data_IF_926435137389
#
_entry.id   IF_926435137389
#
_cell.length_a   1.000
_cell.length_b   1.000
_cell.length_c   1.000
_cell.angle_alpha   90.00
_cell.angle_beta   90.00
_cell.angle_gamma   90.00
#
_symmetry.space_group_name_H-M   'P 1'
#
loop_
_entity.id
_entity.type
_entity.pdbx_description
1 polymer ?
#
# COMPACT_ATOMS: atom_id res chain seq x y z
N UNK A 1 -12.39 -12.25 8.21
CA UNK A 1 -11.64 -11.63 8.15
C UNK A 1 -10.16 -12.19 8.84
N UNK A 2 -8.89 -12.79 8.40
CA UNK A 2 -7.56 -13.35 9.25
C UNK A 2 -7.60 -12.09 10.61
N UNK A 3 -7.50 -12.81 11.92
CA UNK A 3 -6.59 -12.00 12.93
C UNK A 3 -5.44 -11.50 12.90
N UNK A 4 -5.58 -9.95 13.42
CA UNK A 4 -3.81 -9.56 13.84
C UNK A 4 -2.77 -10.28 14.45
N UNK A 5 -1.85 -10.90 14.75
CA UNK A 5 -1.05 -11.49 15.39
C UNK A 5 0.50 -10.78 15.98
N UNK A 6 0.24 -9.41 15.22
CA UNK A 6 1.69 -8.70 15.96
C UNK A 6 1.10 -7.54 16.39
N UNK A 7 1.94 -6.18 16.77
CA UNK A 7 2.27 -5.20 17.52
C UNK A 7 0.74 -4.44 16.58
N UNK A 8 0.27 -4.35 15.43
CA UNK A 8 -0.98 -4.21 15.02
C UNK A 8 -1.73 -4.26 15.82
N UNK A 9 -2.53 -5.75 16.50
CA UNK A 9 -3.31 -5.74 17.35
C UNK A 9 -3.55 -4.67 18.17
N UNK A 10 -2.69 -4.41 18.92
CA UNK A 10 -3.21 -3.37 20.23
C UNK A 10 -3.16 -2.01 19.88
N UNK A 11 -3.01 -1.51 18.54
CA UNK A 11 -3.47 -0.40 17.80
C UNK A 11 -4.54 -0.60 16.87
N UNK A 12 -5.46 -1.65 16.63
CA UNK A 12 -5.87 -1.84 15.71
C UNK A 12 -7.58 -2.18 16.54
N UNK A 13 -7.44 -2.70 17.69
CA UNK A 13 -8.49 -3.01 18.68
C UNK A 13 -9.64 -2.78 18.29
N UNK A 14 -9.31 -1.34 18.68
CA UNK A 14 -10.49 -0.39 19.32
C UNK A 14 -11.18 0.23 18.00
N UNK A 15 -10.36 -0.09 16.91
CA UNK A 15 -10.81 0.34 15.62
C UNK A 15 -11.39 -0.76 14.83
N UNK A 16 -11.73 -1.73 15.20
CA UNK A 16 -12.10 -3.29 14.91
C UNK A 16 -14.04 -3.44 15.73
N UNK A 17 -14.27 -2.30 16.81
CA UNK A 17 -15.17 -2.27 17.64
C UNK A 17 -16.21 -1.09 16.95
N UNK A 18 -15.37 -0.30 16.42
CA UNK A 18 -16.53 1.39 15.98
C UNK A 18 -17.58 0.51 14.93
N UNK A 19 -18.30 1.26 15.08
CA UNK A 19 -19.81 0.88 14.89
C UNK A 19 -19.59 0.98 12.65
N UNK A 20 -18.87 1.71 12.43
CA UNK A 20 -18.83 2.07 10.90
C UNK A 20 -18.25 0.60 10.77
N UNK A 21 -16.92 -0.42 11.30
CA UNK A 21 -16.13 -1.07 10.71
C UNK A 21 -17.05 -2.47 11.24
N UNK A 22 -17.69 -2.32 12.54
CA UNK A 22 -18.88 -3.81 12.17
C UNK A 22 -19.88 -3.82 10.97
N UNK A 23 -20.07 -2.47 10.73
CA UNK A 23 -21.07 -2.27 9.44
C UNK A 23 -20.35 -2.90 8.55
N UNK A 24 -18.91 -2.35 8.30
CA UNK A 24 -18.02 -2.66 7.03
C UNK A 24 -18.05 -4.49 6.92
N UNK A 25 -17.93 -5.19 8.37
CA UNK A 25 -18.13 -6.43 8.17
C UNK A 25 -18.85 -7.18 7.50
N UNK A 26 -20.30 -6.66 7.89
CA UNK A 26 -21.41 -7.16 7.64
C UNK A 26 -21.75 -7.21 6.19
N UNK A 27 -21.30 -5.65 5.71
CA UNK A 27 -21.11 -5.84 3.90
C UNK A 27 -20.35 -6.53 3.45
N UNK A 28 -19.17 -6.46 3.67
CA UNK A 28 -18.04 -8.10 3.28
C UNK A 28 -18.57 -9.40 3.35
N UNK A 29 -19.38 -9.43 4.06
CA UNK A 29 -19.68 -10.92 4.00
C UNK A 29 -20.61 -10.95 3.47
N UNK A 30 -21.62 -10.43 3.02
CA UNK A 30 -22.63 -10.54 2.32
C UNK A 30 -21.73 -10.46 0.69
N UNK A 31 -21.05 -9.66 0.80
CA UNK A 31 -20.17 -8.89 -0.80
C UNK A 31 -19.63 -10.41 -0.93
N UNK A 32 -18.64 -11.06 -0.47
CA UNK A 32 -17.98 -12.86 -0.72
C UNK A 32 -19.20 -13.78 -0.35
N UNK A 33 -20.61 -13.53 -0.08
CA UNK A 33 -21.24 -14.68 0.16
C UNK A 33 -22.16 -14.40 -1.71
N UNK A 34 -21.99 -13.22 -2.05
CA UNK A 34 -22.75 -13.20 -3.70
C UNK A 34 -22.20 -12.68 -4.83
N UNK A 35 -20.87 -12.36 -4.85
CA UNK A 35 -19.70 -12.11 -5.57
C UNK A 35 -18.49 -12.53 -5.49
N UNK A 36 -17.90 -12.61 -6.55
CA UNK A 36 -16.32 -12.50 -6.27
C UNK A 36 -15.78 -11.47 -6.07
N UNK A 37 -14.96 -11.26 -4.80
CA UNK A 37 -14.24 -10.13 -4.38
C UNK A 37 -13.03 -10.54 -3.67
N UNK A 38 -12.18 -9.37 -4.23
CA UNK A 38 -10.70 -9.55 -4.08
C UNK A 38 -9.81 -8.74 -3.11
N UNK A 39 -9.33 -9.20 -2.63
CA UNK A 39 -7.77 -10.57 -2.14
C UNK A 39 -9.14 -11.09 -1.73
N UNK A 40 -8.80 -12.53 -1.79
CA UNK A 40 -9.56 -13.31 -0.80
C UNK A 40 -9.57 -12.62 1.18
N UNK A 41 -10.65 -13.21 1.53
CA UNK A 41 -10.78 -12.79 2.87
C UNK A 41 -9.19 -12.91 4.01
N UNK A 42 -8.72 -13.87 3.63
CA UNK A 42 -7.38 -14.31 4.52
C UNK A 42 -6.57 -13.14 3.98
N UNK A 43 -6.36 -12.30 3.15
CA UNK A 43 -5.13 -11.68 2.98
C UNK A 43 -5.48 -10.23 2.85
N UNK A 44 -6.72 -10.04 3.18
CA UNK A 44 -7.26 -8.19 3.09
C UNK A 44 -6.47 -7.04 4.18
N UNK A 45 -5.55 -8.28 5.35
CA UNK A 45 -5.08 -7.50 6.22
C UNK A 45 -3.30 -7.81 5.72
N UNK A 46 -2.74 -8.56 4.92
CA UNK A 46 -1.67 -8.90 4.29
C UNK A 46 -0.05 -7.66 4.82
N UNK A 47 -0.61 -6.48 4.20
CA UNK A 47 0.20 -5.50 4.51
C UNK A 47 0.24 -5.32 6.25
N UNK A 48 -0.29 -5.49 6.95
CA UNK A 48 -0.44 -5.61 8.13
C UNK A 48 0.67 -6.33 8.78
N UNK A 49 0.47 -7.91 8.23
CA UNK A 49 0.99 -8.92 8.76
C UNK A 49 2.62 -9.06 8.06
N UNK A 50 2.51 -8.03 7.09
CA UNK A 50 4.12 -8.30 6.93
C UNK A 50 4.64 -7.30 7.27
N UNK A 51 4.26 -6.10 7.40
CA UNK A 51 4.86 -5.18 8.18
C UNK A 51 4.66 -4.66 9.04
N UNK A 52 4.87 -5.12 10.49
CA UNK A 52 4.56 -4.72 11.84
C UNK A 52 4.66 -2.93 11.40
N UNK A 53 3.52 -2.64 12.84
CA UNK A 53 3.62 -0.92 13.47
C UNK A 53 4.88 -0.52 13.77
N UNK A 54 5.62 -1.08 14.72
CA UNK A 54 6.86 -0.33 15.22
C UNK A 54 8.25 -0.68 13.71
N UNK A 55 7.93 -2.00 12.81
CA UNK A 55 8.97 -1.39 11.92
C UNK A 55 8.30 -0.89 10.39
N UNK A 56 7.07 -0.37 10.26
CA UNK A 56 6.70 0.72 8.93
C UNK A 56 7.94 2.06 9.12
N UNK A 57 8.47 2.14 8.18
CA UNK A 57 9.33 2.69 7.51
C UNK A 57 8.44 3.90 6.61
N UNK A 58 8.52 3.00 5.36
CA UNK A 58 7.75 3.95 4.73
C UNK A 58 6.47 3.45 4.42
N UNK A 59 5.13 4.20 4.12
CA UNK A 59 3.79 4.32 3.61
C UNK A 59 3.69 4.91 2.20
N UNK A 60 3.82 3.39 1.15
CA UNK A 60 3.08 3.31 -0.32
C UNK A 60 1.68 3.32 -0.14
N UNK A 61 1.07 4.52 -0.35
CA UNK A 61 -0.38 4.60 -0.85
C UNK A 61 -0.99 3.97 -2.27
N UNK A 62 -2.15 3.19 -2.10
CA UNK A 62 -2.41 2.51 -3.40
C UNK A 62 -3.74 3.63 -3.31
N UNK A 63 -4.66 3.01 -4.20
CA UNK A 63 -6.36 3.64 -4.67
C UNK A 63 -6.94 1.98 -3.91
N UNK A 64 -7.13 1.21 -4.91
CA UNK A 64 -7.77 -0.31 -4.55
C UNK A 64 -7.12 -1.27 -5.00
N UNK A 65 -7.66 -2.44 -4.22
CA UNK A 65 -6.96 -3.69 -5.05
C UNK A 65 -6.97 -3.96 -6.69
N UNK A 66 -6.13 -5.16 -7.18
CA UNK A 66 -6.55 -5.20 -8.45
C UNK A 66 -7.89 -5.92 -8.55
N UNK A 67 -8.80 -6.06 -9.74
CA UNK A 67 -9.96 -6.54 -9.67
C UNK A 67 -10.11 -7.72 -10.68
N UNK A 68 -8.71 -8.47 -10.66
CA UNK A 68 -9.01 -9.56 -11.72
C UNK A 68 -8.35 -10.86 -11.01
N UNK A 69 -8.58 -12.03 -11.28
CA UNK A 69 -8.40 -13.41 -10.86
C UNK A 69 -6.69 -13.18 -10.67
N UNK A 70 -7.01 -13.59 -9.33
CA UNK A 70 -5.31 -14.18 -8.89
C UNK A 70 -4.44 -12.45 -8.46
N UNK A 71 -4.64 -11.41 -9.36
CA UNK A 71 -3.60 -10.40 -9.01
C UNK A 71 -3.77 -10.00 -7.25
N UNK A 72 -4.98 -9.32 -7.19
CA UNK A 72 -5.04 -8.95 -5.64
C UNK A 72 -4.37 -9.81 -4.59
N UNK A 73 -3.53 -9.80 -3.33
CA UNK A 73 -3.21 -10.40 -2.21
C UNK A 73 -3.06 -9.46 -1.20
N UNK A 74 -3.47 -8.60 -1.01
CA UNK A 74 -3.51 -7.42 0.22
C UNK A 74 -2.51 -6.40 0.00
N UNK A 75 -1.43 -6.63 -0.77
CA UNK A 75 -0.28 -5.64 -0.70
C UNK A 75 -0.80 -4.29 -2.21
N UNK A 76 -0.76 -3.33 -1.92
CA UNK A 76 -0.90 -2.18 -2.95
C UNK A 76 0.22 -2.49 -4.33
N UNK A 77 0.02 -2.01 -5.02
CA UNK A 77 0.48 -2.27 -6.35
C UNK A 77 1.32 -3.30 -6.51
N UNK A 78 1.15 -4.54 -5.83
CA UNK A 78 1.94 -6.04 -5.91
C UNK A 78 0.65 -7.32 -6.56
N UNK A 79 1.31 -8.00 -7.25
CA UNK A 79 0.49 -9.03 -7.55
C UNK A 79 1.56 -10.77 -7.40
N UNK A 80 1.02 -11.18 -7.40
CA UNK A 80 1.34 -12.60 -7.25
C UNK A 80 2.05 -13.56 -7.94
N UNK A 81 3.08 -14.39 -7.87
CA UNK A 81 4.09 -14.78 -9.25
C UNK A 81 3.38 -15.16 -10.25
N UNK A 82 3.34 -15.37 -11.42
CA UNK A 82 2.98 -16.53 -12.72
C UNK A 82 1.61 -15.25 -12.79
N UNK A 83 1.71 -13.76 -12.62
CA UNK A 83 0.69 -13.23 -12.68
C UNK A 83 1.20 -11.95 -13.58
N UNK A 84 0.83 -11.58 -14.93
CA UNK A 84 1.89 -10.51 -15.81
C UNK A 84 1.56 -9.06 -14.77
N UNK A 85 2.59 -8.68 -14.64
CA UNK A 85 2.80 -7.20 -14.16
C UNK A 85 2.22 -6.39 -14.51
N UNK A 86 1.46 -5.31 -13.72
CA UNK A 86 0.13 -4.61 -14.29
C UNK A 86 0.96 -3.31 -14.53
N UNK A 87 0.51 -2.98 -15.26
CA UNK A 87 1.00 -1.48 -16.19
C UNK A 87 1.57 -0.30 -15.15
N UNK A 88 0.55 -0.47 -14.07
CA UNK A 88 1.21 0.82 -13.04
C UNK A 88 2.89 0.06 -12.17
N UNK A 89 2.39 -1.02 -12.26
CA UNK A 89 3.91 -1.67 -11.45
C UNK A 89 5.30 -1.81 -12.32
N UNK A 90 5.11 -1.99 -14.04
CA UNK A 90 5.50 -1.79 -15.21
C UNK A 90 6.47 -0.89 -14.88
N UNK A 91 5.56 0.72 -14.57
CA UNK A 91 6.03 2.01 -14.42
C UNK A 91 6.97 2.41 -13.53
N UNK A 92 6.56 1.90 -12.41
CA UNK A 92 7.24 1.62 -10.86
C UNK A 92 8.65 1.28 -11.50
N UNK A 93 9.04 0.16 -12.02
CA UNK A 93 9.87 -0.80 -12.39
C UNK A 93 10.89 0.52 -13.19
N UNK A 94 9.92 1.13 -14.56
CA UNK A 94 10.86 1.89 -15.31
C UNK A 94 11.34 2.65 -14.72
N UNK A 95 10.73 3.28 -13.55
CA UNK A 95 11.30 4.77 -12.64
C UNK A 95 12.40 4.30 -11.80
N UNK A 96 12.60 3.48 -11.22
CA UNK A 96 13.14 2.60 -10.02
C UNK A 96 14.70 2.37 -11.06
N UNK A 97 14.42 1.82 -12.38
CA UNK A 97 15.24 1.30 -13.38
C UNK A 97 16.35 2.97 -13.72
N UNK A 98 15.56 4.38 -13.74
CA UNK A 98 16.01 4.95 -14.30
C UNK A 98 16.55 5.92 -13.19
N UNK A 99 15.95 6.02 -11.47
CA UNK A 99 16.35 6.27 -10.07
C UNK A 99 17.40 5.90 -10.11
N UNK A 100 18.45 4.35 -9.65
CA UNK A 100 18.49 3.89 -9.22
C UNK A 100 19.61 2.62 -10.03
N UNK A 101 19.01 2.45 -11.05
CA UNK A 101 19.92 1.73 -11.90
C UNK A 101 19.44 0.22 -11.79
N UNK A 102 18.62 0.24 -10.89
CA UNK A 102 17.53 -1.34 -11.33
C UNK A 102 17.32 -2.36 -12.78
N UNK A 103 17.87 -3.45 -12.44
CA UNK A 103 16.92 -4.05 -13.66
C UNK A 103 15.62 -4.47 -13.52
N UNK A 104 14.51 -4.59 -14.43
CA UNK A 104 13.41 -4.61 -14.00
C UNK A 104 13.05 -6.20 -13.89
N UNK A 105 12.78 -7.05 -13.11
CA UNK A 105 12.12 -8.16 -12.62
C UNK A 105 11.06 -8.79 -13.56
N UNK A 106 11.32 -10.19 -13.66
CA UNK A 106 10.46 -11.21 -14.68
C UNK A 106 8.61 -11.70 -13.68
N UNK A 107 8.70 -10.69 -12.53
CA UNK A 107 7.42 -10.54 -11.35
C UNK A 107 7.16 -9.52 -11.33
N UNK A 108 5.78 -9.20 -10.10
CA UNK A 108 5.34 -8.35 -9.36
C UNK A 108 5.11 -8.37 -8.12
N UNK A 109 6.06 -9.35 -7.76
CA UNK A 109 5.68 -9.93 -6.00
C UNK A 109 6.65 -9.10 -4.98
N UNK A 110 5.56 -7.72 -4.06
CA UNK A 110 6.44 -6.79 -3.39
C UNK A 110 6.54 -7.09 -2.31
N UNK A 111 6.62 -8.25 -1.96
CA UNK A 111 7.00 -8.94 -0.37
C UNK A 111 8.11 -8.37 0.26
N UNK A 112 9.17 -8.11 -0.91
CA UNK A 112 10.91 -8.15 -0.32
C UNK A 112 10.21 -6.90 0.54
N UNK A 113 9.81 -5.73 -0.35
CA UNK A 113 9.16 -4.31 0.53
C UNK A 113 8.94 -4.44 1.56
N UNK A 114 7.90 -4.81 1.70
CA UNK A 114 7.01 -5.18 2.78
C UNK A 114 8.05 -5.45 4.01
N UNK A 115 8.55 -6.89 3.87
CA UNK A 115 9.74 -7.58 4.85
C UNK A 115 10.35 -6.67 5.67
N UNK A 116 10.52 -5.18 4.73
CA UNK A 116 11.34 -4.12 5.09
C UNK A 116 11.22 -2.57 5.65
N UNK A 117 10.00 -2.89 5.78
CA UNK A 117 8.79 -1.66 6.53
C UNK A 117 8.72 -1.03 5.52
N UNK A 118 8.44 -1.13 4.65
CA UNK A 118 7.18 -0.54 3.30
C UNK A 118 5.78 -1.25 3.74
N UNK A 119 5.08 -0.45 4.46
CA UNK A 119 3.69 -0.68 4.28
C UNK A 119 2.90 -0.41 2.65
N UNK A 120 2.81 -1.34 2.55
CA UNK A 120 1.98 -1.02 0.81
C UNK A 120 0.71 -1.01 1.31
N UNK A 121 -0.25 -0.02 1.42
CA UNK A 121 -1.59 0.32 2.05
C UNK A 121 -2.37 0.88 0.54
N UNK A 122 -3.73 0.00 0.68
CA UNK A 122 -4.41 0.84 -0.88
C UNK A 122 -5.54 1.52 0.29
N UNK A 123 -6.03 2.26 -0.43
CA UNK A 123 -7.26 3.39 0.77
C UNK A 123 -8.49 2.72 0.63
N UNK A 124 -8.49 1.56 -0.03
CA UNK A 124 -10.09 0.66 -0.17
C UNK A 124 -9.13 -0.92 0.01
N UNK A 125 -9.66 -1.95 0.54
CA UNK A 125 -8.89 -3.02 0.55
C UNK A 125 -9.57 -4.26 0.23
N UNK A 126 -10.64 -4.03 -0.91
CA UNK A 126 -11.56 -4.89 -0.91
C UNK A 126 -12.13 -4.08 -2.25
N UNK A 127 -12.43 -5.25 -3.25
CA UNK A 127 -12.86 -4.49 -4.97
C UNK A 127 -13.46 -5.81 -5.04
N UNK A 128 -15.03 -6.07 -5.72
CA UNK A 128 -15.62 -6.58 -6.81
C UNK A 128 -14.72 -7.09 -7.91
N UNK A 129 -14.83 -8.44 -8.38
CA UNK A 129 -14.19 -8.47 -10.19
C UNK A 129 -14.80 -8.05 -10.90
N UNK A 130 -13.87 -7.37 -12.15
CA UNK A 130 -14.29 -6.82 -12.72
C UNK A 130 -14.60 -5.29 -12.82
N UNK A 131 -15.09 -4.76 -11.69
CA UNK A 131 -15.41 -3.54 -11.15
C UNK A 131 -14.55 -2.76 -10.17
N UNK A 132 -14.36 -1.65 -10.89
CA UNK A 132 -12.99 -1.14 -10.14
C UNK A 132 -13.64 -0.02 -9.17
N UNK A 133 -13.14 0.33 -8.11
CA UNK A 133 -13.67 0.88 -7.04
C UNK A 133 -15.15 0.59 -6.47
N UNK A 134 -15.90 -0.72 -7.17
CA UNK A 134 -16.60 -0.60 -6.33
C UNK A 134 -16.89 -0.81 -4.21
N UNK A 135 -16.38 -1.24 -4.06
CA UNK A 135 -16.09 -0.90 -2.48
C UNK A 135 -15.76 0.49 -1.90
N UNK A 136 -15.56 1.65 -2.92
CA UNK A 136 -14.99 2.93 -2.40
C UNK A 136 -15.55 3.51 -1.43
N UNK A 137 -17.22 3.35 -1.03
CA UNK A 137 -17.69 3.93 -0.14
C UNK A 137 -18.15 3.16 0.79
N UNK A 138 -17.63 1.75 1.43
CA UNK A 138 -18.41 1.06 2.29
C UNK A 138 -17.89 1.20 3.54
N UNK A 139 -16.52 2.18 3.58
CA UNK A 139 -15.95 2.02 4.96
C UNK A 139 -14.41 2.13 5.08
N UNK A 140 -14.32 1.69 3.95
CA UNK A 140 -12.63 1.37 4.15
C UNK A 140 -11.55 2.74 3.92
N UNK A 141 -12.02 4.02 3.80
CA UNK A 141 -11.30 4.90 3.38
C UNK A 141 -11.35 5.58 5.05
N UNK A 142 -12.49 5.17 5.92
CA UNK A 142 -12.38 5.53 7.34
C UNK A 142 -10.77 4.73 8.10
N UNK A 143 -11.10 3.47 7.53
CA UNK A 143 -10.11 2.35 8.50
C UNK A 143 -9.03 3.24 8.04
N UNK A 144 -8.63 3.27 6.71
CA UNK A 144 -7.52 4.00 5.95
C UNK A 144 -7.14 5.24 6.61
N UNK A 145 -7.86 5.47 6.75
CA UNK A 145 -7.60 7.51 7.33
C UNK A 145 -7.14 7.25 8.67
N UNK A 146 -7.72 6.35 9.73
CA UNK A 146 -7.04 5.82 10.58
C UNK A 146 -6.11 5.24 11.15
N UNK A 147 -5.49 4.55 10.09
CA UNK A 147 -3.69 3.86 10.09
C UNK A 147 -3.35 5.21 9.52
N UNK A 148 -3.29 5.91 8.99
CA UNK A 148 -2.77 6.96 9.07
C UNK A 148 -2.60 7.72 9.93
N UNK A 149 -3.53 8.19 10.60
CA UNK A 149 -3.41 8.96 11.48
C UNK A 149 -2.74 8.21 13.23
N UNK A 150 -2.97 6.96 13.09
CA UNK A 150 -2.41 6.04 13.82
C UNK A 150 -0.49 6.53 13.49
N UNK A 151 -0.15 5.81 12.25
CA UNK A 151 1.51 6.10 12.20
C UNK A 151 1.60 7.70 12.18
N UNK A 152 0.64 8.54 12.06
CA UNK A 152 1.64 10.06 12.44
C UNK A 152 0.85 10.39 13.73
N UNK A 153 0.96 9.08 14.75
CA UNK A 153 1.03 9.65 16.22
C UNK A 153 2.36 9.35 16.81
N UNK A 154 3.12 8.34 15.79
CA UNK A 154 4.10 7.80 16.09
C UNK A 154 5.47 9.00 16.68
N UNK A 155 6.25 8.43 17.21
CA UNK A 155 7.79 9.14 18.00
C UNK A 155 8.11 8.92 16.53
N UNK A 156 8.54 7.71 15.91
CA UNK A 156 9.34 7.29 15.25
C UNK A 156 9.23 8.06 13.50
N UNK A 157 9.78 8.80 13.01
CA UNK A 157 9.20 9.65 11.71
C UNK A 157 9.03 8.63 10.54
N UNK A 158 8.19 8.80 9.82
CA UNK A 158 7.21 7.80 8.97
C UNK A 158 7.48 8.85 7.40
N UNK A 159 7.79 8.31 6.14
CA UNK A 159 8.20 8.39 5.05
C UNK A 159 7.03 8.59 4.00
N UNK A 160 5.95 8.98 3.82
CA UNK A 160 4.61 9.00 3.05
C UNK A 160 4.51 8.75 1.37
N UNK A 161 4.38 8.15 0.77
CA UNK A 161 4.85 8.24 -0.68
C UNK A 161 3.24 8.18 -1.09
N UNK A 162 3.32 9.90 -1.64
CA UNK A 162 1.30 9.95 -2.34
C UNK A 162 1.66 10.30 -3.68
N UNK A 163 1.20 9.09 -4.02
CA UNK A 163 1.09 8.84 -5.57
C UNK A 163 -0.79 9.30 -5.95
N UNK A 164 -0.95 10.59 -6.87
CA UNK A 164 -2.34 10.65 -7.36
C UNK A 164 -3.13 11.27 -6.25
N UNK A 165 -4.23 12.47 -7.01
CA UNK A 165 -4.91 12.69 -5.98
C UNK A 165 -5.67 12.01 -4.86
N UNK A 166 -6.30 10.76 -4.95
CA UNK A 166 -6.50 9.50 -3.64
C UNK A 166 -5.60 10.06 -2.63
N UNK A 167 -4.44 9.61 -2.98
CA UNK A 167 -3.60 9.35 -1.51
C UNK A 167 -3.30 11.13 -1.50
N UNK A 168 -2.64 11.89 -2.38
CA UNK A 168 -2.58 13.42 -1.86
C UNK A 168 -3.38 13.63 -0.89
N UNK A 169 -4.52 13.43 -1.13
CA UNK A 169 -5.68 14.01 -0.15
C UNK A 169 -5.63 13.76 1.33
N UNK A 170 -4.57 12.59 1.68
CA UNK A 170 -4.29 11.72 3.01
C UNK A 170 -3.27 12.35 3.57
N UNK A 171 -2.71 13.40 2.97
CA UNK A 171 -1.64 14.84 3.10
C UNK A 171 -2.23 14.95 4.61
N UNK A 172 -3.75 16.02 4.63
CA UNK A 172 -4.15 16.37 5.71
C UNK A 172 -4.26 16.03 7.09
N UNK A 173 -3.83 14.66 7.39
CA UNK A 173 -3.27 13.69 8.54
C UNK A 173 -1.88 13.70 9.40
N UNK A 174 -0.80 13.90 8.08
CA UNK A 174 -0.11 14.14 8.35
C UNK A 174 0.76 15.24 9.22
N UNK A 175 1.66 15.43 9.93
CA UNK A 175 2.61 16.23 10.33
C UNK A 175 4.12 16.09 9.86
N UNK A 176 3.95 17.13 8.87
CA UNK A 176 5.25 17.16 8.56
C UNK A 176 6.60 17.92 9.30
N UNK A 177 6.17 18.36 10.40
CA UNK A 177 7.49 18.48 11.24
C UNK A 177 7.74 17.23 11.75
N UNK A 178 7.61 16.09 11.74
CA UNK A 178 7.24 14.57 12.34
C UNK A 178 7.85 13.62 10.77
N UNK A 179 7.42 13.92 10.01
CA UNK A 179 7.15 13.26 9.40
C UNK A 179 7.39 13.69 8.00
N UNK A 180 7.58 12.41 6.85
CA UNK A 180 8.00 12.86 5.22
C UNK A 180 6.83 12.81 3.95
N UNK A 181 6.78 13.88 3.16
CA UNK A 181 5.65 13.27 2.34
C UNK A 181 6.65 13.48 0.85
N UNK A 182 6.71 12.36 0.38
CA UNK A 182 6.66 12.69 -1.37
C UNK A 182 5.67 12.37 -2.16
N UNK A 183 5.10 13.46 -2.62
CA UNK A 183 4.20 13.47 -3.38
C UNK A 183 4.79 13.67 -5.12
N UNK A 184 3.37 13.03 -5.65
CA UNK A 184 3.76 12.38 -7.26
C UNK A 184 2.31 12.23 -8.10
N UNK A 185 2.72 11.99 -9.50
CA UNK A 185 1.46 11.65 -9.78
C UNK A 185 1.11 9.98 -9.52
N UNK A 186 0.10 9.27 -10.15
CA UNK A 186 -0.02 8.26 -9.95
C UNK A 186 0.56 7.57 -11.49
N UNK A 187 1.67 6.45 -10.98
CA UNK A 187 2.54 5.30 -12.56
C UNK A 187 1.34 4.59 -13.09
N UNK A 188 0.10 5.13 -13.22
CA UNK A 188 -0.85 4.53 -14.34
C UNK A 188 -0.50 5.47 -15.83
N UNK A 189 -0.30 4.55 -16.61
CA UNK A 189 -0.22 4.77 -17.80
C UNK A 189 -0.70 6.53 -18.12
N UNK A 190 -1.95 6.56 -17.42
CA UNK A 190 -2.80 7.61 -18.10
C UNK A 190 -2.10 8.84 -17.24
N UNK A 191 -1.53 8.49 -16.55
CA UNK A 191 -0.45 9.78 -15.36
C UNK A 191 0.90 9.97 -15.26
N UNK A 192 1.29 8.22 -15.66
CA UNK A 192 3.07 8.56 -15.44
C UNK A 192 4.13 9.99 -16.25
N UNK A 193 3.42 9.62 -17.38
CA UNK A 193 4.48 10.54 -17.98
C UNK A 193 4.37 11.99 -17.38
N UNK A 194 3.39 12.88 -16.92
CA UNK A 194 2.93 13.73 -16.57
C UNK A 194 3.89 14.27 -14.85
N UNK A 195 5.09 13.29 -14.70
CA UNK A 195 5.53 13.70 -13.36
C UNK A 195 5.87 12.78 -12.82
N UNK A 196 5.36 11.23 -12.54
CA UNK A 196 5.98 10.33 -12.15
C UNK A 196 7.35 9.65 -12.58
N UNK A 197 7.51 9.49 -13.86
CA UNK A 197 8.87 9.27 -14.43
C UNK A 197 9.65 10.85 -13.87
N UNK A 198 10.72 10.31 -13.49
CA UNK A 198 12.11 11.24 -13.37
C UNK A 198 11.81 11.98 -11.37
N UNK A 199 10.63 11.19 -11.21
CA UNK A 199 10.30 11.70 -9.84
C UNK A 199 11.36 11.06 -8.37
N UNK A 200 12.31 10.38 -8.50
CA UNK A 200 13.51 9.66 -7.95
C UNK A 200 12.68 9.17 -6.46
N UNK A 201 11.49 9.26 -6.02
CA UNK A 201 11.06 9.08 -4.59
C UNK A 201 11.92 7.93 -4.08
N UNK A 202 12.19 6.93 -5.03
CA UNK A 202 12.80 5.83 -4.46
C UNK A 202 14.52 6.33 -3.91
N UNK A 203 15.40 6.51 -4.10
CA UNK A 203 16.53 7.71 -3.83
C UNK A 203 16.08 8.38 -2.65
N UNK A 204 15.05 8.84 -2.82
CA UNK A 204 14.65 9.93 -1.50
C UNK A 204 14.43 9.20 -0.32
N UNK A 205 13.60 8.24 -0.87
CA UNK A 205 13.48 7.75 0.10
C UNK A 205 14.83 6.66 1.36
N UNK A 206 15.58 6.52 0.55
CA UNK A 206 16.66 5.86 1.05
C UNK A 206 17.69 6.66 1.44
N UNK A 207 17.81 7.89 1.09
CA UNK A 207 18.26 9.77 1.42
C UNK A 207 17.65 10.03 3.26
N UNK A 208 16.49 10.01 2.90
CA UNK A 208 15.83 10.32 4.04
C UNK A 208 16.17 9.33 5.45
N UNK A 209 15.68 7.66 4.81
CA UNK A 209 15.96 6.40 6.09
C UNK A 209 17.81 6.80 6.35
N UNK A 210 18.53 7.28 5.73
CA UNK A 210 20.11 7.48 5.75
C UNK A 210 20.23 8.61 6.99
N UNK A 211 19.80 9.78 6.61
CA UNK A 211 19.24 11.01 7.21
C UNK A 211 18.49 10.54 8.98
N UNK A 212 17.58 9.86 9.09
CA UNK A 212 17.24 9.28 10.46
C UNK A 212 18.44 8.11 11.31
N UNK A 213 19.39 7.90 10.37
CA UNK A 213 19.96 6.56 10.96
C UNK A 213 19.19 4.89 10.74
N UNK A 214 18.09 5.36 9.49
CA UNK A 214 17.35 3.88 10.00
C UNK A 214 18.21 3.11 8.56
N UNK A 215 17.98 1.81 8.19
CA UNK A 215 18.58 1.30 7.26
C UNK A 215 17.57 1.31 5.87
N UNK A 216 18.43 1.78 4.71
CA UNK A 216 17.59 1.90 3.90
C UNK A 216 16.94 0.70 3.50
N UNK A 217 16.08 0.90 1.84
CA UNK A 217 15.49 -0.15 1.92
C UNK A 217 16.09 -0.68 0.55
N UNK A 218 16.22 -2.07 0.46
CA UNK A 218 16.84 -2.56 -0.74
C UNK A 218 15.36 -3.01 -1.71
N UNK A 219 15.10 -2.07 -3.00
CA UNK A 219 14.21 -1.64 -3.66
C UNK A 219 14.65 -2.76 -4.79
N UNK A 220 15.56 -3.49 -5.09
CA UNK A 220 15.54 -4.46 -6.36
C UNK A 220 14.74 -5.97 -6.00
N UNK A 221 13.74 -6.09 -6.72
CA UNK A 221 12.60 -7.05 -7.21
C UNK A 221 13.78 -8.49 -7.64
N UNK A 222 14.26 -9.94 -6.90
CA UNK A 222 14.68 -10.69 -7.81
C UNK A 222 13.95 -11.61 -8.83
N UNK A 223 14.66 -11.73 -10.08
CA UNK A 223 13.45 -12.65 -10.79
C UNK A 223 13.33 -13.76 -10.13
N UNK A 224 12.70 -14.42 -10.60
CA UNK A 224 12.04 -15.54 -9.85
C UNK A 224 11.88 -16.89 -11.29
N UNK A 225 12.85 -17.69 -11.03
CA UNK A 225 12.85 -19.45 -11.88
C UNK A 225 11.92 -19.81 -11.86
#
# INVERSE_FOLDING_TARGET
MSKINNDWKDILEEEFEKEYFVKLKEILENEYKNYTVYPPKKDILNAFFLTPYSEVKVVLLGQDPYHQSGQAHGLAFSVNYGIKTPPSLVNMYKELQDDLGLYIPNNGFLEKWAKQGVLLLNTTLTVRDSEANSHSKIGWQTFTDNIIKKLNEREKPVIFILWGNNAKAKEKFIDTNKHYILKGVHPSPLSANRGFFGCKHFSEVNRILKELNEKEIDWQIEDKE
#
